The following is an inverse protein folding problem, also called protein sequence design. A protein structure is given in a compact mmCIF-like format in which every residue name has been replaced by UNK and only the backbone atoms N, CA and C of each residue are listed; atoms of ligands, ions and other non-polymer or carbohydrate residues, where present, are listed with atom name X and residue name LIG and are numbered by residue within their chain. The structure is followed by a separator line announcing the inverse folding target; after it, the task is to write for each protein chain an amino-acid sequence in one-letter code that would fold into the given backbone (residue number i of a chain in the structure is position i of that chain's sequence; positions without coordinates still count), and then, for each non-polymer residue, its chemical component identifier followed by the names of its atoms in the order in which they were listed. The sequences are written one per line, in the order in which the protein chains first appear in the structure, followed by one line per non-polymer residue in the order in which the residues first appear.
data_IF_789888321092
#
_entry.id   IF_789888321092
#
_cell.length_a   1.000
_cell.length_b   1.000
_cell.length_c   1.000
_cell.angle_alpha   90.00
_cell.angle_beta   90.00
_cell.angle_gamma   90.00
#
_symmetry.space_group_name_H-M   'P 1'
#
loop_
_entity.id
_entity.type
_entity.pdbx_description
1 polymer ?
#
# COMPACT_ATOMS: atom_id res chain seq x y z
N UNK A 1 28.41 27.95 47.90
CA UNK A 1 27.35 27.71 47.74
C UNK A 1 25.86 28.13 47.16
N UNK A 2 25.55 27.61 46.22
CA UNK A 2 24.42 28.53 45.31
C UNK A 2 23.49 27.28 46.74
N UNK A 3 21.69 28.14 46.38
CA UNK A 3 20.62 27.80 46.97
C UNK A 3 20.14 26.86 45.67
N UNK A 4 18.99 26.12 46.32
CA UNK A 4 18.08 25.62 45.63
C UNK A 4 17.51 26.39 44.88
N UNK A 5 17.26 26.61 43.45
CA UNK A 5 16.13 27.25 42.91
C UNK A 5 14.77 26.90 42.96
N UNK A 6 14.28 27.68 43.90
CA UNK A 6 12.81 27.57 44.05
C UNK A 6 11.79 28.38 42.77
N UNK A 7 11.10 27.26 42.05
CA UNK A 7 10.28 27.80 40.93
C UNK A 7 9.09 27.96 41.64
N UNK A 8 8.23 29.18 41.31
CA UNK A 8 7.42 28.92 42.21
C UNK A 8 6.19 28.93 40.89
N UNK A 9 5.05 27.79 40.72
CA UNK A 9 4.17 27.92 39.92
C UNK A 9 2.46 28.21 40.36
N UNK A 10 1.92 29.75 40.00
CA UNK A 10 0.63 29.78 40.97
C UNK A 10 -0.47 29.71 39.63
N UNK A 11 -1.57 28.74 40.10
CA UNK A 11 -2.71 28.81 39.24
C UNK A 11 -3.76 28.81 40.27
N UNK A 12 -4.79 29.46 40.67
CA UNK A 12 -5.73 29.80 41.02
C UNK A 12 -5.67 29.14 42.64
N UNK A 13 -5.61 30.26 43.54
CA UNK A 13 -6.17 30.71 44.56
C UNK A 13 -6.03 29.71 45.68
N UNK A 14 -5.65 28.28 45.79
CA UNK A 14 -5.55 27.43 47.12
C UNK A 14 -4.23 26.60 46.54
N UNK A 15 -3.39 27.07 46.96
CA UNK A 15 -2.26 26.09 47.44
C UNK A 15 -2.57 25.22 48.14
N UNK A 16 -2.73 23.50 47.98
CA UNK A 16 -2.84 22.53 48.31
C UNK A 16 -1.24 21.83 47.92
N UNK A 17 -0.69 21.80 49.33
CA UNK A 17 -0.05 20.71 49.24
C UNK A 17 -0.08 19.25 49.09
N UNK A 18 -0.03 18.78 47.95
CA UNK A 18 -0.31 17.42 47.84
C UNK A 18 1.00 16.15 47.91
N UNK A 19 1.06 15.42 48.40
CA UNK A 19 2.30 14.85 49.35
C UNK A 19 2.66 13.70 47.89
N UNK A 20 3.66 14.04 47.79
CA UNK A 20 4.61 13.95 46.53
C UNK A 20 5.09 12.86 45.49
N UNK A 21 4.19 11.45 46.14
CA UNK A 21 4.01 10.14 46.11
C UNK A 21 3.17 9.68 44.52
N UNK A 22 2.52 10.46 43.70
CA UNK A 22 1.77 9.90 42.48
C UNK A 22 2.24 10.56 41.39
N UNK A 23 3.28 11.94 41.75
CA UNK A 23 3.72 11.82 40.38
C UNK A 23 4.98 11.35 39.82
N UNK A 24 4.74 10.20 39.52
CA UNK A 24 6.11 9.05 38.81
C UNK A 24 6.62 9.96 37.94
N UNK A 25 7.70 9.69 38.28
CA UNK A 25 9.19 10.76 38.40
C UNK A 25 9.35 9.76 37.75
N UNK A 26 9.36 10.12 36.79
CA UNK A 26 10.35 8.81 35.33
C UNK A 26 11.44 9.44 35.35
N UNK A 27 12.74 9.11 35.77
CA UNK A 27 14.29 8.66 36.26
C UNK A 27 14.36 9.08 34.61
N UNK A 28 15.46 10.24 34.48
CA UNK A 28 16.33 10.09 33.24
C UNK A 28 16.73 9.28 32.37
N UNK A 29 17.08 8.02 33.36
CA UNK A 29 17.19 6.20 32.70
C UNK A 29 16.20 6.11 31.57
N UNK A 30 14.93 6.11 32.50
CA UNK A 30 13.72 5.22 31.88
C UNK A 30 13.13 6.80 30.86
N UNK A 31 13.21 7.71 30.92
CA UNK A 31 12.91 8.64 29.79
C UNK A 31 13.25 8.45 28.45
N UNK A 32 15.15 8.05 28.71
CA UNK A 32 15.71 7.62 27.69
C UNK A 32 15.93 6.44 26.76
N UNK A 33 15.29 5.34 27.64
CA UNK A 33 14.53 3.97 27.41
C UNK A 33 13.60 4.13 26.78
N UNK A 34 12.35 4.97 27.04
CA UNK A 34 11.66 4.75 26.44
C UNK A 34 11.50 5.86 25.21
N UNK A 35 12.38 6.97 24.93
CA UNK A 35 12.57 7.53 23.51
C UNK A 35 13.67 6.60 22.49
N UNK A 36 14.60 6.20 23.18
CA UNK A 36 14.75 4.92 22.19
C UNK A 36 14.42 4.01 22.08
N UNK A 37 13.01 3.61 22.62
CA UNK A 37 12.05 2.56 21.92
C UNK A 37 11.31 3.00 20.87
N UNK A 38 10.96 4.41 21.35
CA UNK A 38 10.47 5.52 20.16
C UNK A 38 10.98 5.34 19.05
N UNK A 39 12.24 6.18 18.94
CA UNK A 39 13.40 6.10 17.57
C UNK A 39 13.17 5.14 16.94
N UNK A 40 13.40 3.54 17.68
CA UNK A 40 13.83 2.31 17.08
C UNK A 40 12.36 1.60 16.59
N UNK A 41 11.49 2.13 16.96
CA UNK A 41 10.39 1.73 16.47
C UNK A 41 9.75 2.73 14.98
N UNK A 42 10.12 4.34 15.52
CA UNK A 42 9.93 4.59 13.94
C UNK A 42 11.11 4.64 13.01
N UNK A 43 12.36 4.02 13.10
CA UNK A 43 13.37 3.85 12.31
C UNK A 43 12.63 2.38 11.80
N UNK A 44 12.26 1.35 12.40
CA UNK A 44 11.70 0.22 12.06
C UNK A 44 10.28 0.48 11.00
N UNK A 45 9.50 1.48 11.00
CA UNK A 45 8.14 2.10 10.02
C UNK A 45 8.56 2.33 9.46
N UNK A 46 9.66 3.31 9.30
CA UNK A 46 10.35 4.25 8.27
C UNK A 46 10.58 3.10 7.34
N UNK A 47 11.40 2.07 7.49
CA UNK A 47 12.14 0.62 6.98
C UNK A 47 11.17 0.33 6.61
N UNK A 48 10.33 -0.43 6.80
CA UNK A 48 9.06 -0.72 6.35
C UNK A 48 8.06 -0.12 5.29
N UNK A 49 7.91 1.14 5.48
CA UNK A 49 7.73 2.34 4.56
C UNK A 49 8.26 2.25 3.18
N UNK A 50 9.83 2.07 3.26
CA UNK A 50 10.72 2.08 2.28
C UNK A 50 10.56 0.59 1.23
N UNK A 51 10.62 0.13 2.12
CA UNK A 51 10.78 -1.84 1.28
C UNK A 51 8.99 -1.76 0.42
N UNK A 52 8.12 -1.30 1.14
CA UNK A 52 6.78 -1.04 0.87
C UNK A 52 6.46 -0.32 -0.35
N UNK A 53 7.05 0.93 -0.23
CA UNK A 53 7.10 1.93 -1.44
C UNK A 53 7.98 1.00 -2.51
N UNK A 54 9.27 0.40 -2.30
CA UNK A 54 10.14 -0.10 -3.28
C UNK A 54 9.40 -1.12 -4.39
N UNK A 55 8.44 -2.75 -3.06
CA UNK A 55 7.96 -3.44 -3.55
C UNK A 55 7.12 -2.94 -4.67
N UNK A 56 6.00 -1.80 -4.04
CA UNK A 56 5.25 -0.89 -5.26
C UNK A 56 5.81 -0.72 -6.17
N UNK A 57 6.60 0.04 -6.48
CA UNK A 57 7.71 0.57 -7.69
C UNK A 57 7.59 -0.70 -8.66
N UNK A 58 8.05 -2.02 -7.95
CA UNK A 58 8.35 -3.43 -8.51
C UNK A 58 7.53 -3.88 -9.46
N UNK A 59 6.14 -3.85 -8.42
CA UNK A 59 4.93 -4.15 -9.35
C UNK A 59 4.60 -3.22 -10.42
N UNK A 60 4.66 -1.59 -10.17
CA UNK A 60 4.41 -1.39 -11.35
C UNK A 60 5.20 -1.59 -12.11
N UNK A 61 6.19 -1.27 -12.08
CA UNK A 61 7.01 -1.87 -13.25
C UNK A 61 6.91 -3.34 -14.19
N UNK A 62 6.66 -3.83 -13.25
CA UNK A 62 6.21 -5.17 -13.90
C UNK A 62 4.87 -5.20 -14.88
N UNK A 63 3.61 -4.52 -14.36
CA UNK A 63 2.79 -4.17 -15.29
C UNK A 63 2.94 -3.39 -16.64
N UNK A 64 4.23 -2.19 -16.40
CA UNK A 64 4.20 -1.39 -17.40
C UNK A 64 4.57 -2.10 -18.34
N UNK A 65 6.17 -2.92 -18.09
CA UNK A 65 6.33 -4.04 -19.08
C UNK A 65 5.53 -4.72 -19.84
N UNK A 66 4.80 -5.40 -18.80
CA UNK A 66 3.62 -6.31 -19.44
C UNK A 66 2.80 -5.69 -20.82
N UNK A 67 2.24 -4.54 -20.12
CA UNK A 67 1.61 -3.50 -21.26
C UNK A 67 2.25 -3.02 -22.38
N UNK A 68 3.86 -2.67 -22.58
CA UNK A 68 4.55 -2.36 -23.53
C UNK A 68 4.69 -3.43 -24.22
N UNK A 69 4.71 -5.41 -23.93
CA UNK A 69 4.70 -6.31 -24.36
C UNK A 69 3.52 -6.40 -25.08
N UNK A 70 2.76 -5.87 -24.69
CA UNK A 70 1.08 -6.29 -25.36
C UNK A 70 0.91 -5.05 -26.40
N UNK A 71 1.83 -4.14 -26.55
CA UNK A 71 1.62 -2.79 -27.24
C UNK A 71 0.56 -1.47 -26.90
N UNK A 72 0.38 -1.99 -25.30
CA UNK A 72 -0.96 -1.32 -25.05
C UNK A 72 -0.01 0.07 -24.10
N UNK A 73 -0.38 1.22 -25.13
CA UNK A 73 0.04 2.07 -24.61
C UNK A 73 -0.64 2.79 -23.43
N UNK A 74 -0.14 3.26 -22.67
CA UNK A 74 -0.81 3.71 -20.89
C UNK A 74 0.25 5.35 -20.78
N UNK A 75 -0.71 6.87 -20.68
CA UNK A 75 -0.22 7.45 -20.73
C UNK A 75 -0.11 7.95 -19.40
N UNK A 76 -1.02 7.02 -18.62
CA UNK A 76 -1.40 7.65 -16.97
C UNK A 76 -1.38 6.27 -16.09
N UNK A 77 -0.74 5.51 -16.62
CA UNK A 77 -0.62 3.94 -15.67
C UNK A 77 -2.58 3.35 -15.53
N UNK A 78 -2.98 3.87 -16.29
CA UNK A 78 -4.35 3.22 -16.55
C UNK A 78 -4.02 1.69 -16.95
N UNK A 79 -4.65 0.82 -16.18
CA UNK A 79 -4.85 -0.53 -16.25
C UNK A 79 -6.35 -1.35 -17.16
N UNK A 80 -6.78 0.17 -16.75
CA UNK A 80 -8.36 -0.28 -17.80
C UNK A 80 -8.35 0.15 -19.36
N UNK A 81 -7.50 0.59 -19.63
CA UNK A 81 -6.81 0.74 -20.89
C UNK A 81 -7.21 -0.22 -22.09
N UNK A 82 -8.30 -0.18 -22.91
CA UNK A 82 -8.41 -0.84 -24.08
C UNK A 82 -7.15 -1.08 -25.30
N UNK A 83 -6.54 -2.23 -25.38
CA UNK A 83 -6.08 -2.21 -26.86
C UNK A 83 -7.11 -2.07 -27.45
N UNK A 84 -6.76 -1.21 -28.92
CA UNK A 84 -7.61 -1.16 -29.90
C UNK A 84 -6.72 -1.90 -31.35
N UNK A 85 -7.13 -3.09 -31.85
CA UNK A 85 -6.43 -3.54 -32.95
C UNK A 85 -7.48 -2.80 -34.39
N UNK A 86 -6.99 -3.61 -35.53
CA UNK A 86 -7.17 -3.42 -36.69
C UNK A 86 -8.37 -2.74 -36.85
N UNK A 87 -8.41 -1.45 -37.51
CA UNK A 87 -9.02 -0.12 -38.11
C UNK A 87 -9.91 0.33 -36.64
N UNK A 88 -9.71 -0.36 -35.31
CA UNK A 88 -10.34 0.42 -34.38
C UNK A 88 -11.46 -0.19 -33.88
N UNK A 89 -11.70 -1.55 -34.32
CA UNK A 89 -13.22 -2.57 -34.51
C UNK A 89 -13.01 -3.75 -33.49
N UNK A 90 -11.79 -3.96 -32.70
CA UNK A 90 -11.04 -4.74 -31.85
C UNK A 90 -11.10 -4.48 -30.56
N UNK A 91 -11.73 -4.41 -29.42
CA UNK A 91 -11.18 -3.88 -28.03
C UNK A 91 -10.84 -5.27 -27.25
N UNK A 92 -9.87 -4.74 -26.58
CA UNK A 92 -9.16 -5.75 -25.69
C UNK A 92 -8.29 -5.45 -24.48
N UNK A 93 -8.61 -6.29 -23.10
CA UNK A 93 -8.68 -5.79 -21.92
C UNK A 93 -6.89 -6.13 -21.49
N UNK A 94 -5.84 -5.42 -20.91
CA UNK A 94 -4.90 -6.01 -20.14
C UNK A 94 -5.09 -7.17 -19.60
N UNK A 95 -6.29 -7.09 -18.93
CA UNK A 95 -6.93 -8.25 -17.68
C UNK A 95 -6.95 -9.73 -19.12
N UNK A 96 -7.88 -9.45 -19.83
CA UNK A 96 -8.23 -10.20 -20.79
C UNK A 96 -6.68 -11.26 -21.30
N UNK A 97 -5.76 -10.18 -21.91
CA UNK A 97 -4.56 -10.87 -22.15
C UNK A 97 -3.85 -11.48 -21.05
N UNK A 98 -3.85 -11.45 -19.96
CA UNK A 98 -3.16 -12.06 -18.70
C UNK A 98 -3.87 -13.49 -18.34
N UNK A 99 -5.43 -13.15 -18.69
CA UNK A 99 -5.82 -14.61 -18.88
C UNK A 99 -5.80 -15.90 -19.81
N UNK A 100 -5.70 -14.91 -20.82
CA UNK A 100 -5.81 -15.99 -22.23
C UNK A 100 -4.17 -16.72 -21.84
N UNK A 101 -3.32 -16.05 -21.62
CA UNK A 101 -2.27 -16.41 -21.29
C UNK A 101 -1.31 -17.50 -20.41
N UNK A 102 -2.71 -17.40 -19.11
CA UNK A 102 -2.58 -17.99 -18.09
C UNK A 102 -1.51 -17.50 -17.02
N UNK A 103 -1.24 -16.06 -17.14
CA UNK A 103 -0.20 -15.57 -16.36
C UNK A 103 -1.36 -14.98 -14.83
N UNK A 104 -1.48 -15.90 -14.36
CA UNK A 104 -2.07 -15.68 -12.84
C UNK A 104 -1.31 -14.23 -11.82
N UNK A 105 0.07 -14.37 -11.99
CA UNK A 105 0.65 -13.51 -11.33
C UNK A 105 0.58 -12.04 -11.71
N UNK A 106 0.18 -12.08 -12.79
CA UNK A 106 -0.27 -10.81 -13.82
C UNK A 106 -1.80 -10.29 -13.54
N UNK A 107 -2.72 -11.30 -13.56
CA UNK A 107 -3.77 -11.31 -13.16
C UNK A 107 -3.99 -10.47 -11.62
N UNK A 108 -3.30 -11.18 -10.69
CA UNK A 108 -3.11 -10.54 -9.33
C UNK A 108 -2.70 -9.09 -9.35
N UNK A 109 -1.72 -8.66 -10.03
CA UNK A 109 -0.93 -7.43 -10.07
C UNK A 109 -2.33 -6.31 -10.87
N UNK A 110 -2.30 -6.45 -11.73
CA UNK A 110 -3.48 -5.83 -12.49
C UNK A 110 -4.51 -5.81 -11.78
N UNK A 111 -5.58 -6.47 -10.74
CA UNK A 111 -6.51 -6.55 -10.48
C UNK A 111 -6.10 -5.73 -8.90
N UNK A 112 -4.92 -5.79 -8.42
CA UNK A 112 -4.26 -5.14 -7.00
C UNK A 112 -4.23 -3.58 -7.12
N UNK A 113 -3.93 -3.35 -9.05
CA UNK A 113 -4.07 -1.92 -9.30
C UNK A 113 -5.53 -1.27 -10.05
N UNK A 114 -6.32 -1.71 -9.59
CA UNK A 114 -7.66 -1.81 -9.77
C UNK A 114 -8.36 -2.40 -11.36
N UNK A 115 -7.83 -3.09 -12.29
CA UNK A 115 -8.36 -3.53 -13.28
C UNK A 115 -9.56 -4.04 -13.06
N UNK A 116 -10.72 -3.74 -13.71
CA UNK A 116 -12.40 -4.15 -13.74
C UNK A 116 -12.46 -5.39 -14.37
N UNK A 117 -12.70 -6.37 -13.86
CA UNK A 117 -13.02 -7.73 -14.12
C UNK A 117 -14.24 -8.30 -14.93
N UNK A 118 -15.07 -6.60 -14.75
CA UNK A 118 -16.14 -7.03 -15.61
C UNK A 118 -16.56 -6.86 -16.98
N UNK A 119 -15.61 -5.58 -17.04
CA UNK A 119 -14.96 -5.28 -18.67
C UNK A 119 -14.81 -6.19 -19.76
N UNK A 120 -16.20 -6.17 -20.78
CA UNK A 120 -16.05 -6.89 -21.68
C UNK A 120 -15.21 -6.79 -23.26
N UNK A 121 -14.63 -7.52 -23.50
CA UNK A 121 -13.91 -7.12 -25.20
C UNK A 121 -14.58 -7.06 -26.06
N UNK A 122 -14.63 -6.82 -27.69
CA UNK A 122 -15.63 -6.70 -28.78
C UNK A 122 -15.40 -8.19 -28.71
N UNK A 123 -16.20 -9.12 -28.62
CA UNK A 123 -16.70 -10.65 -28.74
C UNK A 123 -17.74 -10.73 -27.61
N UNK A 124 -18.12 -10.04 -26.43
CA UNK A 124 -18.73 -9.81 -25.16
C UNK A 124 -18.19 -10.40 -24.29
N UNK A 125 -16.78 -11.16 -24.43
CA UNK A 125 -16.37 -12.04 -23.27
C UNK A 125 -15.49 -11.36 -22.05
N UNK A 126 -15.84 -11.78 -20.55
CA UNK A 126 -15.23 -11.12 -19.54
C UNK A 126 -13.51 -11.53 -19.85
N UNK A 127 -12.57 -11.31 -19.16
CA UNK A 127 -11.38 -11.89 -18.70
C UNK A 127 -11.73 -13.64 -17.92
N UNK A 128 -12.75 -13.59 -17.28
CA UNK A 128 -13.28 -15.02 -16.75
C UNK A 128 -13.16 -16.01 -18.40
N UNK A 129 -14.12 -15.97 -19.01
CA UNK A 129 -14.15 -16.66 -20.18
C UNK A 129 -12.83 -17.67 -20.78
N UNK A 130 -12.16 -16.29 -20.55
CA UNK A 130 -10.22 -17.04 -21.28
C UNK A 130 -9.96 -17.74 -20.37
N UNK A 131 -10.54 -18.26 -19.05
CA UNK A 131 -9.65 -18.84 -17.95
C UNK A 131 -9.59 -20.26 -17.94
N UNK A 132 -10.67 -20.65 -18.63
CA UNK A 132 -11.36 -22.32 -19.10
C UNK A 132 -11.92 -23.03 -18.03
N UNK A 133 -12.01 -24.22 -18.39
CA UNK A 133 -12.89 -25.30 -17.52
C UNK A 133 -11.90 -25.41 -16.13
N UNK A 134 -10.68 -25.34 -15.77
CA UNK A 134 -10.02 -25.24 -15.04
C UNK A 134 -10.21 -24.36 -13.61
N UNK A 135 -10.87 -23.49 -13.85
CA UNK A 135 -10.95 -22.22 -12.98
C UNK A 135 -12.65 -22.93 -12.44
N UNK A 136 -13.42 -23.08 -13.08
CA UNK A 136 -14.70 -23.44 -12.12
C UNK A 136 -14.60 -24.63 -12.40
N UNK A 137 -14.05 -25.85 -11.75
CA UNK A 137 -14.24 -26.99 -11.12
C UNK A 137 -13.26 -27.17 -9.52
N UNK A 138 -12.67 -25.56 -9.60
CA UNK A 138 -12.23 -25.46 -8.17
C UNK A 138 -13.18 -24.87 -7.16
N UNK A 139 -14.58 -24.63 -7.37
CA UNK A 139 -15.43 -23.99 -6.61
C UNK A 139 -16.47 -24.01 -6.50
N UNK A 140 -16.84 -25.73 -7.14
CA UNK A 140 -18.15 -26.62 -6.82
C UNK A 140 -17.63 -27.96 -5.55
#
# INVERSE_FOLDING_TARGET
MPLPNQVFYQRGGRCKVLEEDEAVQCSAEQLAGWQGKKEQERSKRYQETLLQQSNLQKAKTQVDKFLQNHHIRSDSFDVNVAKKSCWGLCRTYPLHLAAKERDWHMVRLLLFFGADPSLQDSRGMTPYDYMGPYMRAEYD
#
